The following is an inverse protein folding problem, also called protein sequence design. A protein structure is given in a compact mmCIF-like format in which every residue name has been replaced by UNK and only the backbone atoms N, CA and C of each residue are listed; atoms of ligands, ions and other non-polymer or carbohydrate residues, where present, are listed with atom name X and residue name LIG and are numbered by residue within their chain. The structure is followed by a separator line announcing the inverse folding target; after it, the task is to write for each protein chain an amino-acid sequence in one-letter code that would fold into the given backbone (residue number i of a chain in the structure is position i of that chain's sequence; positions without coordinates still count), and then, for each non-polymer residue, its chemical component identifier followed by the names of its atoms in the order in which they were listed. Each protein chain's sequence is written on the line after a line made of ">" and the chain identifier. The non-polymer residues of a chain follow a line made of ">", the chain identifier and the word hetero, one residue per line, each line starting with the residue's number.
data_IF_441972238947
#
_entry.id   IF_441972238947
#
_cell.length_a   1.000
_cell.length_b   1.000
_cell.length_c   1.000
_cell.angle_alpha   90.00
_cell.angle_beta   90.00
_cell.angle_gamma   90.00
#
_symmetry.space_group_name_H-M   'P 1'
#
loop_
_entity.id
_entity.type
_entity.pdbx_description
1 polymer ?
#
# COMPACT_ATOMS: atom_id res chain seq x y z
N UNK A 1 -47.60 -29.49 -7.13
CA UNK A 1 -48.05 -28.32 -8.13
C UNK A 1 -46.22 -27.31 -7.43
N UNK A 2 -45.76 -26.90 -8.83
CA UNK A 2 -44.55 -26.21 -8.77
C UNK A 2 -45.15 -25.15 -9.28
N UNK A 3 -45.33 -23.96 -8.44
CA UNK A 3 -45.76 -22.68 -8.42
C UNK A 3 -44.83 -21.87 -9.79
N UNK A 4 -45.83 -21.87 -10.95
CA UNK A 4 -45.31 -20.85 -12.09
C UNK A 4 -44.78 -19.48 -11.87
N UNK A 5 -44.48 -18.91 -11.02
CA UNK A 5 -44.56 -18.07 -10.39
C UNK A 5 -42.79 -18.01 -10.20
N UNK A 6 -42.69 -19.44 -9.40
CA UNK A 6 -40.87 -19.46 -9.14
C UNK A 6 -39.94 -19.92 -10.55
N UNK A 7 -40.92 -20.51 -11.76
CA UNK A 7 -40.09 -21.00 -12.84
C UNK A 7 -39.67 -19.48 -13.76
N UNK A 8 -40.33 -18.52 -13.92
CA UNK A 8 -40.22 -17.13 -14.36
C UNK A 8 -38.79 -16.59 -13.56
N UNK A 9 -38.69 -16.77 -12.38
CA UNK A 9 -37.51 -15.81 -11.93
C UNK A 9 -36.66 -16.19 -12.23
N UNK A 10 -36.37 -17.38 -12.89
CA UNK A 10 -34.76 -18.00 -12.77
C UNK A 10 -34.60 -18.00 -14.19
N UNK A 11 -35.17 -17.66 -15.16
CA UNK A 11 -34.65 -17.16 -16.41
C UNK A 11 -34.25 -15.62 -16.76
N UNK A 12 -34.74 -14.46 -15.62
CA UNK A 12 -34.32 -13.45 -15.38
C UNK A 12 -33.30 -13.20 -14.74
N UNK A 13 -33.08 -14.03 -13.55
CA UNK A 13 -31.64 -13.39 -12.44
C UNK A 13 -31.17 -14.91 -12.25
N UNK A 14 -30.15 -14.27 -12.82
CA UNK A 14 -29.13 -15.65 -12.78
C UNK A 14 -27.89 -15.76 -11.54
N UNK A 15 -27.33 -16.70 -10.58
CA UNK A 15 -26.48 -16.48 -10.14
C UNK A 15 -25.16 -17.78 -10.58
N UNK A 16 -24.18 -17.40 -11.28
CA UNK A 16 -23.42 -18.29 -11.70
C UNK A 16 -22.10 -18.16 -11.13
N UNK A 17 -21.12 -18.73 -10.06
CA UNK A 17 -19.74 -19.09 -9.88
C UNK A 17 -18.72 -18.17 -10.94
N UNK A 18 -17.98 -17.84 -10.60
CA UNK A 18 -16.97 -16.48 -11.41
C UNK A 18 -17.12 -15.80 -12.55
N UNK A 19 -18.93 -15.44 -12.39
CA UNK A 19 -19.35 -14.46 -13.09
C UNK A 19 -20.07 -13.46 -12.54
N UNK A 20 -19.41 -11.82 -12.86
CA UNK A 20 -20.15 -10.80 -11.36
C UNK A 20 -19.94 -11.55 -10.01
N UNK A 21 -18.34 -11.91 -9.90
CA UNK A 21 -17.93 -12.52 -8.31
C UNK A 21 -18.91 -13.59 -7.85
N UNK A 22 -20.01 -14.39 -8.52
CA UNK A 22 -21.16 -15.00 -8.43
C UNK A 22 -22.24 -14.38 -7.74
N UNK A 23 -22.32 -13.06 -7.87
CA UNK A 23 -23.83 -12.24 -6.98
C UNK A 23 -24.81 -12.55 -8.33
N UNK A 24 -25.77 -12.20 -8.30
CA UNK A 24 -27.74 -12.13 -8.79
C UNK A 24 -27.09 -11.08 -9.97
N UNK A 25 -27.71 -11.87 -11.17
CA UNK A 25 -26.93 -10.61 -12.38
C UNK A 25 -28.24 -11.15 -12.90
N UNK A 26 -28.52 -10.31 -14.43
CA UNK A 26 -30.01 -9.98 -14.94
C UNK A 26 -29.12 -11.12 -16.52
N UNK A 27 -30.15 -12.03 -17.01
CA UNK A 27 -29.87 -13.13 -17.89
C UNK A 27 -28.60 -13.43 -17.65
N UNK A 28 -27.96 -13.18 -19.09
CA UNK A 28 -26.45 -13.75 -19.26
C UNK A 28 -25.83 -12.34 -19.48
N UNK A 29 -26.23 -11.59 -19.18
CA UNK A 29 -25.44 -9.88 -19.31
C UNK A 29 -24.47 -10.47 -18.12
N UNK A 30 -23.39 -9.03 -18.42
CA UNK A 30 -22.85 -8.72 -17.44
C UNK A 30 -23.06 -7.41 -15.98
N UNK A 31 -23.84 -7.78 -16.06
CA UNK A 31 -25.20 -6.56 -15.05
C UNK A 31 -25.64 -7.25 -13.70
N UNK A 32 -24.92 -6.60 -12.67
CA UNK A 32 -25.60 -7.32 -11.56
C UNK A 32 -26.58 -7.03 -10.73
N UNK A 33 -27.35 -7.16 -10.19
CA UNK A 33 -28.77 -6.64 -9.62
C UNK A 33 -28.03 -5.46 -8.81
N UNK A 34 -27.33 -5.70 -7.57
CA UNK A 34 -26.56 -4.54 -6.96
C UNK A 34 -26.24 -3.38 -7.39
N UNK A 35 -26.16 -3.67 -8.68
CA UNK A 35 -26.08 -2.14 -9.53
C UNK A 35 -26.87 -1.39 -9.66
N UNK A 36 -28.18 -1.80 -10.53
CA UNK A 36 -29.21 -1.54 -10.99
C UNK A 36 -29.43 -0.98 -9.48
N UNK A 37 -29.86 -1.63 -8.34
CA UNK A 37 -30.42 -1.07 -6.76
C UNK A 37 -29.25 0.39 -6.60
N UNK A 38 -28.24 0.36 -6.46
CA UNK A 38 -27.35 1.44 -5.89
C UNK A 38 -27.77 2.45 -7.00
N UNK A 39 -27.67 2.17 -8.20
CA UNK A 39 -27.94 3.71 -8.89
C UNK A 39 -29.41 4.00 -8.72
N UNK A 40 -30.55 3.15 -8.73
CA UNK A 40 -32.02 3.54 -8.19
C UNK A 40 -32.01 4.28 -6.70
N UNK A 41 -31.07 3.79 -5.20
CA UNK A 41 -31.09 4.51 -4.61
C UNK A 41 -30.14 6.00 -4.90
N UNK A 42 -29.44 6.28 -6.04
CA UNK A 42 -28.97 7.85 -5.74
C UNK A 42 -29.72 8.54 -7.14
N UNK A 43 -31.01 7.68 -7.09
CA UNK A 43 -32.19 8.84 -7.52
C UNK A 43 -31.89 8.68 -9.14
N UNK A 44 -31.37 7.64 -9.99
CA UNK A 44 -31.63 7.34 -11.52
C UNK A 44 -32.56 7.06 -11.63
N UNK A 45 -33.24 7.65 -13.00
CA UNK A 45 -34.85 6.73 -13.35
C UNK A 45 -34.63 5.14 -13.96
N UNK A 46 -35.23 4.38 -14.38
CA UNK A 46 -35.87 3.39 -14.92
C UNK A 46 -35.43 4.22 -16.32
N UNK A 47 -35.90 5.30 -16.96
CA UNK A 47 -35.81 5.58 -18.57
C UNK A 47 -34.14 5.67 -18.84
N UNK A 48 -33.49 6.57 -17.53
CA UNK A 48 -31.90 6.61 -17.52
C UNK A 48 -31.47 5.16 -17.55
N UNK A 49 -32.09 4.37 -17.13
CA UNK A 49 -31.21 3.04 -17.02
C UNK A 49 -31.42 2.22 -18.18
N UNK A 50 -32.32 2.45 -18.53
CA UNK A 50 -32.65 1.64 -19.88
C UNK A 50 -31.84 2.30 -21.22
N UNK A 51 -31.27 3.46 -20.81
CA UNK A 51 -30.39 4.17 -21.91
C UNK A 51 -29.04 4.06 -21.45
N UNK A 52 -28.27 4.08 -20.40
CA UNK A 52 -27.15 3.55 -19.78
C UNK A 52 -26.71 2.06 -20.15
N UNK A 53 -28.23 1.11 -20.45
CA UNK A 53 -27.91 -0.41 -20.38
C UNK A 53 -28.96 -1.24 -21.76
N UNK A 54 -28.73 -0.38 -22.70
CA UNK A 54 -29.48 -0.75 -23.77
C UNK A 54 -30.10 -2.25 -23.94
N UNK A 55 -29.03 -3.17 -23.77
CA UNK A 55 -29.30 -4.74 -23.61
C UNK A 55 -30.63 -4.59 -22.50
N UNK A 56 -30.88 -4.08 -21.80
CA UNK A 56 -32.14 -4.07 -20.68
C UNK A 56 -33.55 -3.91 -21.49
N UNK A 57 -34.44 -4.61 -21.05
CA UNK A 57 -36.10 -4.16 -21.01
C UNK A 57 -36.37 -3.51 -19.49
N UNK A 58 -37.98 -3.59 -19.81
CA UNK A 58 -38.30 -3.28 -18.66
C UNK A 58 -38.71 -4.82 -17.73
N UNK A 59 -39.04 -5.44 -17.95
CA UNK A 59 -39.32 -7.43 -17.49
C UNK A 59 -37.72 -7.05 -17.33
N UNK A 60 -36.75 -6.81 -17.31
CA UNK A 60 -35.38 -7.22 -16.09
C UNK A 60 -35.53 -6.44 -15.32
N UNK A 61 -35.41 -4.81 -15.74
CA UNK A 61 -35.79 -4.13 -14.27
C UNK A 61 -36.73 -4.50 -13.09
N UNK A 62 -38.01 -4.63 -13.73
CA UNK A 62 -38.95 -5.69 -12.66
C UNK A 62 -38.21 -6.83 -11.93
N UNK A 63 -37.56 -7.70 -12.76
CA UNK A 63 -36.85 -9.05 -12.40
C UNK A 63 -35.75 -8.14 -10.91
N UNK A 64 -35.01 -7.66 -11.06
CA UNK A 64 -34.04 -7.27 -10.73
C UNK A 64 -34.75 -6.73 -9.06
N UNK A 65 -36.23 -6.05 -9.43
CA UNK A 65 -36.71 -5.31 -8.50
C UNK A 65 -37.39 -5.86 -7.25
N UNK A 66 -37.88 -7.48 -8.42
CA UNK A 66 -38.49 -8.53 -7.35
C UNK A 66 -36.97 -9.11 -6.67
N UNK A 67 -36.56 -9.21 -6.87
CA UNK A 67 -35.27 -10.20 -6.29
C UNK A 67 -34.81 -9.30 -5.20
N UNK A 68 -34.42 -7.55 -5.43
CA UNK A 68 -34.05 -6.81 -4.34
C UNK A 68 -35.15 -6.99 -3.26
N UNK A 69 -36.50 -6.62 -3.58
CA UNK A 69 -37.48 -6.99 -2.20
C UNK A 69 -37.50 -8.24 -1.49
N UNK A 70 -37.15 -9.69 -1.98
CA UNK A 70 -36.85 -10.69 -1.30
C UNK A 70 -35.67 -10.74 -1.07
N UNK A 71 -34.68 -9.56 -1.24
CA UNK A 71 -33.15 -10.36 -1.04
C UNK A 71 -32.42 -9.25 -0.40
N UNK A 72 -33.24 -8.10 0.05
CA UNK A 72 -32.77 -6.67 0.64
C UNK A 72 -31.06 -6.93 1.50
N UNK A 73 -31.25 -7.34 2.28
CA UNK A 73 -29.76 -8.24 3.20
C UNK A 73 -28.72 -7.97 1.91
N UNK A 74 -28.35 -9.33 1.51
CA UNK A 74 -27.55 -9.51 0.37
C UNK A 74 -27.39 -8.42 -0.43
N UNK A 75 -27.77 -7.51 -1.27
CA UNK A 75 -27.85 -6.59 -2.09
C UNK A 75 -27.50 -5.90 -1.32
N UNK A 76 -28.19 -5.25 -0.37
CA UNK A 76 -27.64 -4.04 0.36
C UNK A 76 -25.54 -4.37 1.23
N UNK A 77 -25.46 -5.58 1.18
CA UNK A 77 -23.92 -5.99 1.82
C UNK A 77 -23.30 -5.60 0.83
N UNK A 78 -23.84 -6.15 -0.69
CA UNK A 78 -23.20 -5.96 -1.79
C UNK A 78 -22.60 -4.54 -1.94
N UNK A 79 -23.69 -3.84 -1.99
CA UNK A 79 -23.24 -2.25 -2.48
C UNK A 79 -22.62 -1.93 -1.44
N UNK A 80 -22.33 -1.79 -0.12
CA UNK A 80 -21.54 -1.31 1.00
C UNK A 80 -20.39 -1.35 1.16
N UNK A 81 -19.92 -3.25 0.36
CA UNK A 81 -19.03 -3.52 -0.09
C UNK A 81 -17.98 -3.28 -0.80
N UNK A 82 -18.59 -2.67 -2.05
CA UNK A 82 -18.57 -2.24 -3.16
C UNK A 82 -18.08 -0.74 -2.67
N UNK A 83 -18.84 0.02 -2.28
CA UNK A 83 -18.59 1.27 -1.69
C UNK A 83 -17.58 1.52 -0.95
N UNK A 84 -17.10 0.30 -0.13
CA UNK A 84 -15.81 0.71 0.60
C UNK A 84 -14.81 0.35 -0.09
N UNK A 85 -14.54 -0.34 -0.85
CA UNK A 85 -14.05 -0.25 -2.21
C UNK A 85 -13.50 1.15 -2.92
N UNK A 86 -14.61 1.20 -3.21
CA UNK A 86 -14.20 3.23 -3.82
C UNK A 86 -13.94 3.85 -2.74
N UNK A 87 -14.18 4.05 -1.76
CA UNK A 87 -13.40 5.06 -0.79
C UNK A 87 -11.96 4.95 -0.50
N UNK A 88 -11.50 3.81 -1.35
CA UNK A 88 -9.73 3.66 -1.25
C UNK A 88 -9.04 4.67 -2.33
N UNK A 89 -9.78 5.06 -3.08
CA UNK A 89 -9.80 5.78 -4.63
C UNK A 89 -10.57 7.03 -4.13
N UNK A 90 -10.97 7.59 -3.54
CA UNK A 90 -11.85 8.68 -3.36
C UNK A 90 -11.34 9.13 -2.45
N UNK A 91 -11.26 8.60 -0.96
CA UNK A 91 -10.87 9.12 0.35
C UNK A 91 -10.45 8.48 1.03
N UNK A 92 -8.72 8.05 1.04
CA UNK A 92 -7.89 7.20 1.72
C UNK A 92 -8.27 7.64 3.01
N UNK A 93 -7.93 8.52 3.73
CA UNK A 93 -8.30 8.53 4.95
C UNK A 93 -9.14 7.71 5.59
N UNK A 94 -10.37 8.40 5.44
CA UNK A 94 -12.02 8.09 5.34
C UNK A 94 -11.94 6.56 5.54
N UNK A 95 -11.44 5.54 4.31
CA UNK A 95 -11.26 4.33 3.94
C UNK A 95 -10.47 3.39 5.19
N UNK A 96 -9.72 4.47 5.69
CA UNK A 96 -8.77 4.08 7.22
C UNK A 96 -9.06 3.77 8.37
N UNK A 97 -10.16 5.11 8.69
CA UNK A 97 -11.38 5.65 9.09
C UNK A 97 -12.12 4.16 9.65
N UNK A 98 -13.07 4.03 8.45
CA UNK A 98 -13.59 2.74 8.06
C UNK A 98 -13.44 1.47 8.58
N UNK A 99 -12.37 1.32 7.81
CA UNK A 99 -11.82 0.25 7.63
C UNK A 99 -11.56 -0.53 9.15
N UNK A 100 -10.63 0.44 10.02
CA UNK A 100 -10.48 0.34 11.68
C UNK A 100 -11.93 -0.17 12.54
N UNK A 101 -13.31 0.83 12.06
CA UNK A 101 -14.58 0.81 12.94
C UNK A 101 -15.18 -0.73 12.46
N UNK A 102 -15.19 -1.14 10.99
CA UNK A 102 -15.44 -2.57 10.62
C UNK A 102 -14.67 -3.54 11.05
N UNK A 103 -13.36 -3.52 11.65
CA UNK A 103 -12.36 -4.68 12.35
C UNK A 103 -12.76 -4.31 13.77
N UNK A 104 -12.83 -3.29 14.37
CA UNK A 104 -13.62 -3.08 15.90
C UNK A 104 -14.92 -3.83 15.80
N UNK A 105 -15.68 -3.86 15.12
CA UNK A 105 -16.87 -4.33 15.38
C UNK A 105 -16.78 -6.19 14.68
N UNK A 106 -15.71 -6.47 13.99
CA UNK A 106 -15.74 -7.40 13.47
C UNK A 106 -17.09 -7.71 12.54
N UNK A 107 -17.03 -7.02 11.87
CA UNK A 107 -17.63 -7.32 10.64
C UNK A 107 -17.42 -7.08 9.27
N UNK A 108 -16.63 -8.46 9.58
CA UNK A 108 -15.71 -9.11 8.46
C UNK A 108 -15.93 -9.07 7.06
N UNK A 109 -17.34 -8.42 6.95
CA UNK A 109 -18.04 -9.20 5.82
C UNK A 109 -18.09 -8.14 4.80
N UNK A 110 -17.55 -6.77 5.25
CA UNK A 110 -17.56 -5.50 5.04
C UNK A 110 -15.90 -5.16 4.60
N UNK A 111 -15.06 -5.86 4.98
CA UNK A 111 -13.69 -5.66 5.21
C UNK A 111 -13.02 -5.69 3.76
N UNK A 112 -13.04 -4.83 3.14
CA UNK A 112 -12.17 -4.42 1.73
C UNK A 112 -10.68 -5.22 1.76
N UNK A 113 -10.76 -6.57 1.62
CA UNK A 113 -9.47 -7.28 2.06
C UNK A 113 -8.08 -6.74 0.89
N UNK A 114 -8.72 -7.04 -0.15
CA UNK A 114 -7.81 -6.64 -1.38
C UNK A 114 -7.11 -5.22 -1.19
N UNK A 115 -7.56 -4.14 -1.16
CA UNK A 115 -7.08 -2.72 -0.52
C UNK A 115 -6.52 -2.83 1.18
N UNK A 116 -6.28 -3.69 1.88
CA UNK A 116 -5.99 -4.21 2.90
C UNK A 116 -4.47 -4.78 3.17
N UNK A 117 -5.34 -5.96 2.69
CA UNK A 117 -3.74 -6.58 2.56
C UNK A 117 -2.68 -5.73 1.57
N UNK A 118 -2.81 -4.78 0.48
CA UNK A 118 -1.91 -4.16 -0.05
C UNK A 118 -1.30 -3.47 0.63
N UNK A 119 -1.71 -2.27 1.82
CA UNK A 119 -1.50 -1.25 3.00
C UNK A 119 -0.64 -2.31 3.93
N UNK A 120 -1.38 -3.09 4.52
CA UNK A 120 -0.44 -3.71 5.41
C UNK A 120 1.05 -4.39 4.84
N UNK A 121 0.47 -5.09 3.23
CA UNK A 121 2.27 -5.59 2.59
C UNK A 121 3.24 -4.17 2.27
N UNK A 122 2.48 -3.30 1.73
CA UNK A 122 3.17 -1.47 1.50
C UNK A 122 4.19 -1.12 2.83
N UNK A 123 3.39 -1.04 4.48
CA UNK A 123 4.02 -0.81 5.20
C UNK A 123 5.49 -1.48 5.57
N UNK A 124 5.35 -2.95 5.42
CA UNK A 124 6.62 -3.72 5.62
C UNK A 124 7.85 -2.86 4.62
N UNK A 125 7.00 -3.02 3.03
CA UNK A 125 8.38 -2.47 2.26
C UNK A 125 8.34 -1.04 2.95
N UNK A 126 7.65 -0.16 3.24
CA UNK A 126 8.42 1.24 3.27
C UNK A 126 9.50 1.39 4.44
N UNK A 127 8.83 0.46 5.32
CA UNK A 127 10.10 0.38 6.37
C UNK A 127 11.36 -0.23 6.23
N UNK A 128 11.81 -0.75 4.98
CA UNK A 128 12.90 -1.45 4.72
C UNK A 128 13.16 -0.62 3.66
N UNK A 129 12.66 0.24 3.05
CA UNK A 129 12.98 1.40 1.87
C UNK A 129 13.78 2.11 2.82
N UNK A 130 12.93 2.57 4.35
CA UNK A 130 13.18 3.82 4.89
C UNK A 130 14.77 3.47 5.51
N UNK A 131 15.06 1.95 6.50
CA UNK A 131 15.88 1.67 6.31
C UNK A 131 17.17 2.03 5.61
N UNK A 132 17.15 1.24 4.28
CA UNK A 132 18.07 1.73 3.43
C UNK A 132 18.54 2.95 3.08
N UNK A 133 17.26 3.63 2.62
CA UNK A 133 18.20 5.01 2.87
C UNK A 133 18.67 5.97 3.60
N UNK A 134 17.65 5.50 5.21
CA UNK A 134 18.94 5.84 6.28
C UNK A 134 20.08 5.62 6.44
N UNK A 135 20.66 4.10 5.94
CA UNK A 135 21.80 3.94 6.03
C UNK A 135 22.76 4.04 4.66
N UNK A 136 22.76 4.17 3.93
CA UNK A 136 22.70 4.69 2.27
C UNK A 136 23.56 6.20 2.96
N UNK A 137 22.95 6.85 3.50
CA UNK A 137 22.76 8.46 3.77
C UNK A 137 23.90 8.73 4.98
N UNK A 138 23.88 7.59 5.72
CA UNK A 138 24.90 7.51 6.94
C UNK A 138 26.16 7.46 6.09
N UNK A 139 26.06 6.36 5.39
CA UNK A 139 27.30 5.88 4.93
C UNK A 139 28.09 7.14 3.82
N UNK A 140 26.95 7.88 3.70
CA UNK A 140 27.30 8.83 2.80
C UNK A 140 28.34 9.95 3.62
N UNK A 141 27.72 10.71 4.85
CA UNK A 141 28.36 11.55 5.70
C UNK A 141 29.72 10.82 5.92
N UNK A 142 29.46 9.26 6.69
CA UNK A 142 30.64 8.77 6.90
C UNK A 142 31.90 8.92 6.32
N UNK A 143 31.84 8.69 4.88
CA UNK A 143 32.70 9.02 3.89
C UNK A 143 32.85 10.62 3.95
N UNK A 144 31.58 11.30 4.19
CA UNK A 144 32.38 13.00 3.52
C UNK A 144 33.02 13.07 5.21
N UNK A 145 32.74 12.90 5.57
CA UNK A 145 34.04 13.46 7.28
C UNK A 145 35.30 12.57 6.90
N UNK A 146 35.46 11.68 6.46
CA UNK A 146 37.08 11.07 6.48
C UNK A 146 37.86 11.57 4.68
N UNK A 147 36.87 11.48 3.84
CA UNK A 147 37.53 11.48 2.36
C UNK A 147 37.37 13.14 1.87
N UNK A 148 36.56 13.86 1.91
CA UNK A 148 36.04 15.42 2.03
C UNK A 148 36.75 16.07 2.18
N UNK A 149 38.30 16.43 2.10
CA UNK A 149 38.73 17.16 2.85
C UNK A 149 38.59 18.89 2.40
N UNK A 150 38.87 18.74 1.48
CA UNK A 150 38.29 20.40 1.08
C UNK A 150 37.24 21.16 1.60
N UNK A 151 36.16 20.42 2.26
CA UNK A 151 35.20 20.86 2.67
C UNK A 151 35.21 20.61 3.49
N UNK A 152 35.65 20.09 4.37
CA UNK A 152 35.59 19.23 6.33
C UNK A 152 35.54 20.60 6.84
N UNK A 153 36.36 21.42 6.85
CA UNK A 153 37.30 22.20 8.11
C UNK A 153 35.75 23.22 8.06
N UNK A 154 34.67 23.56 7.07
CA UNK A 154 33.81 24.75 7.45
C UNK A 154 32.58 23.32 7.42
N UNK A 155 32.32 22.19 7.39
CA UNK A 155 30.93 21.65 7.52
C UNK A 155 31.21 20.42 8.36
N UNK A 156 32.35 20.14 9.09
CA UNK A 156 32.30 19.01 10.11
C UNK A 156 31.26 18.76 10.96
N UNK A 157 31.13 19.46 11.68
CA UNK A 157 29.57 19.89 12.95
C UNK A 157 28.44 19.59 12.29
N UNK A 158 27.45 20.20 10.77
CA UNK A 158 27.21 20.01 10.58
C UNK A 158 26.82 18.20 10.03
N UNK A 159 28.11 17.34 9.59
CA UNK A 159 27.71 16.54 9.21
C UNK A 159 27.98 15.37 10.00
N UNK A 160 28.59 15.63 11.41
CA UNK A 160 28.10 14.99 12.33
C UNK A 160 27.05 14.91 13.34
N UNK A 161 26.11 16.67 13.31
CA UNK A 161 25.07 16.17 13.31
C UNK A 161 23.88 15.18 12.57
N UNK A 162 24.35 15.02 11.36
CA UNK A 162 23.33 14.09 10.45
C UNK A 162 23.78 13.15 10.65
N UNK A 163 25.12 12.32 10.91
CA UNK A 163 25.57 11.05 11.40
C UNK A 163 24.87 10.67 12.51
N UNK A 164 24.77 11.57 13.35
CA UNK A 164 23.92 11.19 14.63
C UNK A 164 22.64 11.36 14.44
N UNK A 165 22.48 11.90 14.06
CA UNK A 165 20.32 11.72 13.55
C UNK A 165 20.21 10.51 12.89
N UNK A 166 20.66 10.56 11.73
CA UNK A 166 20.73 8.88 11.23
C UNK A 166 20.85 7.72 12.15
N UNK A 167 21.96 7.47 12.83
CA UNK A 167 22.11 6.85 13.75
C UNK A 167 20.81 6.53 14.61
N UNK A 168 20.11 7.34 15.18
CA UNK A 168 19.14 7.74 15.67
C UNK A 168 17.87 7.31 15.40
N UNK A 169 17.63 7.45 14.26
CA UNK A 169 16.36 7.00 12.93
C UNK A 169 16.52 5.57 13.05
N UNK A 170 17.72 5.37 12.34
CA UNK A 170 17.86 3.55 12.71
C UNK A 170 17.86 3.12 13.55
N UNK A 171 18.16 3.41 14.82
CA UNK A 171 18.22 2.75 15.92
C UNK A 171 16.61 2.48 16.25
N UNK A 172 15.71 3.65 16.67
CA UNK A 172 14.58 3.77 16.48
C UNK A 172 13.99 2.37 15.91
N UNK A 173 13.95 2.85 14.50
CA UNK A 173 13.78 1.80 13.58
C UNK A 173 13.61 0.85 13.99
N UNK A 174 14.81 0.11 13.91
CA UNK A 174 15.47 -0.80 14.70
C UNK A 174 14.78 -1.77 16.08
N UNK A 175 14.19 -0.45 16.69
CA UNK A 175 13.60 -0.66 18.38
C UNK A 175 12.18 -0.98 18.12
N UNK A 176 11.78 -0.21 17.60
CA UNK A 176 10.00 -0.53 16.92
C UNK A 176 9.70 -1.63 15.93
N UNK A 177 10.59 -1.73 14.84
CA UNK A 177 10.61 -3.13 14.21
C UNK A 177 11.65 -4.18 14.15
N UNK A 178 11.92 -4.88 15.65
CA UNK A 178 13.07 -5.91 15.40
C UNK A 178 13.64 -7.01 14.33
N UNK A 179 12.74 -6.95 14.00
CA UNK A 179 12.50 -8.13 12.42
C UNK A 179 13.41 -7.51 11.16
N UNK A 180 13.46 -6.13 11.34
CA UNK A 180 14.57 -5.42 10.12
C UNK A 180 16.08 -5.91 10.45
N UNK A 181 16.32 -6.20 11.67
CA UNK A 181 18.32 -6.41 11.92
C UNK A 181 18.20 -7.77 10.91
N UNK A 182 17.70 -8.78 10.44
CA UNK A 182 18.72 -9.40 9.63
C UNK A 182 18.90 -9.07 8.13
N UNK A 183 17.62 -8.10 7.99
CA UNK A 183 17.65 -6.80 6.57
C UNK A 183 18.41 -6.28 6.67
N UNK A 184 18.91 -5.79 7.83
CA UNK A 184 20.10 -4.08 7.83
C UNK A 184 21.47 -5.03 7.71
N UNK A 185 21.45 -6.74 8.11
CA UNK A 185 23.26 -7.26 7.88
C UNK A 185 22.93 -7.06 6.27
N UNK A 186 21.80 -7.82 5.51
CA UNK A 186 21.57 -7.78 3.70
C UNK A 186 21.99 -7.20 3.58
N UNK A 187 21.45 -5.78 3.54
CA UNK A 187 21.67 -4.13 2.74
C UNK A 187 22.81 -3.93 3.10
N UNK A 188 23.61 -3.54 4.48
CA UNK A 188 24.69 -3.40 4.35
C UNK A 188 25.59 -2.81 3.78
N UNK A 189 25.95 -3.88 2.91
CA UNK A 189 27.40 -3.71 1.49
C UNK A 189 26.53 -3.14 0.67
N UNK A 190 25.39 -3.77 0.46
CA UNK A 190 24.72 -2.73 -0.86
C UNK A 190 24.59 -1.01 -0.47
N UNK A 191 24.35 -1.01 0.77
CA UNK A 191 24.18 0.38 1.25
C UNK A 191 25.18 1.08 1.11
N UNK A 192 26.70 0.64 1.38
CA UNK A 192 28.12 1.07 1.13
C UNK A 192 28.24 1.48 0.19
N UNK A 193 28.00 0.56 -0.62
CA UNK A 193 28.75 0.31 -2.59
C UNK A 193 27.57 1.50 -3.21
N UNK A 194 26.44 1.51 -2.53
CA UNK A 194 25.34 3.15 -3.16
C UNK A 194 26.76 4.22 -2.72
N UNK A 195 25.86 4.47 -1.49
CA UNK A 195 27.38 5.48 -0.54
C UNK A 195 28.60 6.36 -1.68
N UNK A 196 29.29 4.96 -1.47
CA UNK A 196 30.07 4.84 -2.23
C UNK A 196 30.55 5.80 -3.33
N UNK A 197 29.15 5.23 -4.71
CA UNK A 197 29.13 5.48 -6.04
C UNK A 197 28.56 7.26 -5.78
N UNK A 198 27.61 7.76 -4.83
CA UNK A 198 27.77 8.61 -4.72
C UNK A 198 28.39 9.52 -4.41
N UNK A 199 29.20 9.48 -3.31
CA UNK A 199 30.31 10.09 -3.62
C UNK A 199 31.43 10.07 -4.12
N UNK A 200 31.96 9.16 -5.35
CA UNK A 200 32.94 9.76 -5.99
C UNK A 200 32.20 10.74 -7.43
N UNK A 201 30.89 10.64 -7.55
CA UNK A 201 30.18 11.21 -8.44
C UNK A 201 30.78 12.81 -7.78
N UNK A 202 29.84 13.14 -6.78
CA UNK A 202 29.84 14.48 -5.72
C UNK A 202 31.06 14.95 -5.37
N UNK A 203 32.06 13.93 -4.84
CA UNK A 203 33.36 14.81 -4.69
C UNK A 203 34.09 14.66 -5.88
N UNK A 204 34.15 14.14 -6.48
CA UNK A 204 35.08 13.89 -8.47
C UNK A 204 36.50 13.38 -8.12
N UNK A 205 36.66 12.87 -7.14
CA UNK A 205 37.66 12.18 -5.89
C UNK A 205 37.83 11.26 -6.84
N UNK A 206 39.15 10.70 -6.86
CA UNK A 206 39.27 9.59 -7.67
C UNK A 206 39.34 7.88 -6.81
N UNK A 207 37.95 7.04 -7.80
CA UNK A 207 37.39 6.02 -7.07
C UNK A 207 38.51 5.52 -6.05
N UNK A 208 39.71 5.09 -6.27
CA UNK A 208 40.63 4.60 -4.95
C UNK A 208 40.98 5.35 -3.69
N UNK A 209 40.48 6.55 -3.78
CA UNK A 209 40.22 6.96 -1.96
C UNK A 209 39.28 6.53 -1.62
N UNK A 210 37.79 6.49 -1.82
CA UNK A 210 37.02 5.25 -1.05
C UNK A 210 37.46 3.55 -1.19
N UNK A 211 36.99 3.03 0.14
CA UNK A 211 38.02 1.48 -0.20
C UNK A 211 36.39 0.82 -0.85
N UNK A 212 36.80 0.09 -1.17
CA UNK A 212 36.21 -1.10 -1.57
C UNK A 212 35.60 -1.99 -1.08
N UNK A 213 35.73 -1.67 0.35
CA UNK A 213 34.36 -2.45 1.18
C UNK A 213 34.20 -1.76 2.36
N UNK A 214 32.77 -2.04 3.20
CA UNK A 214 32.72 -0.81 4.04
C UNK A 214 33.41 -0.38 5.13
N UNK A 215 34.30 0.56 5.78
CA UNK A 215 34.67 1.21 6.33
C UNK A 215 34.80 0.84 7.69
N UNK A 216 34.07 -0.05 7.79
CA UNK A 216 33.51 -0.18 9.56
C UNK A 216 32.28 -1.67 9.75
N UNK A 217 32.18 -2.41 10.50
CA UNK A 217 31.13 -3.10 11.16
C UNK A 217 29.87 -2.55 11.32
N UNK A 218 28.68 -3.27 11.28
CA UNK A 218 27.68 -2.51 11.34
C UNK A 218 27.55 -2.19 13.10
N UNK A 219 27.36 -2.48 13.93
CA UNK A 219 27.35 -2.05 15.36
C UNK A 219 28.37 -1.25 15.19
N UNK A 220 29.92 -0.94 14.53
CA UNK A 220 30.38 -0.14 14.76
C UNK A 220 30.03 1.25 14.02
N UNK A 221 29.31 1.20 12.96
CA UNK A 221 28.70 2.10 11.89
C UNK A 221 27.51 2.89 12.86
N UNK A 222 26.56 2.15 13.55
CA UNK A 222 26.06 2.19 14.56
C UNK A 222 26.31 2.71 15.88
N UNK A 223 27.17 3.05 16.49
CA UNK A 223 27.99 3.27 17.79
C UNK A 223 28.04 4.66 17.88
N UNK A 224 27.47 5.59 18.47
CA UNK A 224 27.05 7.02 18.63
C UNK A 224 28.61 7.47 18.96
N UNK A 225 29.41 6.86 19.39
CA UNK A 225 31.00 7.20 19.55
C UNK A 225 31.92 7.02 19.05
N UNK A 226 31.75 6.54 17.53
CA UNK A 226 32.50 5.74 17.10
C UNK A 226 32.71 6.57 15.73
N UNK A 227 33.69 7.34 15.25
CA UNK A 227 33.23 7.86 14.24
C UNK A 227 34.82 7.54 13.73
N UNK A 228 35.11 7.00 12.04
CA UNK A 228 36.17 6.98 11.29
C UNK A 228 37.40 7.77 11.52
N UNK A 229 38.47 7.21 11.75
CA UNK A 229 39.82 7.64 11.93
C UNK A 229 39.90 8.30 10.69
N UNK A 230 40.31 9.76 11.14
CA UNK A 230 40.43 10.56 9.71
C UNK A 230 42.34 9.88 9.77
N UNK A 231 42.44 9.87 7.87
CA UNK A 231 43.82 9.65 7.37
C UNK A 231 44.78 10.54 7.61
N UNK A 232 46.02 10.94 8.65
CA UNK A 232 46.82 11.65 8.72
C UNK A 232 46.88 11.65 7.77
N UNK A 233 47.46 12.96 6.91
CA UNK A 233 48.07 13.09 5.63
C UNK A 233 49.52 12.85 5.75
#
# INVERSE_FOLDING_TARGET
>A
MIDKTQITQSSFIQKTPGVCGGDARIRDTRIPVWRLVSFREQGISEEELLKNYPELNQEDLEAAWTYYANNKAEIAQIIEAEHCKSLYDADYNLWVEETVKQLQAKNYEMIDWDNLIEEVGDLGRSEKRALKSLLTRLFEHLLKVVYWESEREYNLDHWNGEIQNFRIQILELLKTSPSLKPYLIEVFEECYQNAREIMIQKTRLEPKTFPDEAIASVEEVLDKNWFPRLKDG
#
